data_IF_219375200728
#
_entry.id   IF_219375200728
#
_cell.length_a   1.000
_cell.length_b   1.000
_cell.length_c   1.000
_cell.angle_alpha   90.00
_cell.angle_beta   90.00
_cell.angle_gamma   90.00
#
_symmetry.space_group_name_H-M   'P 1'
#
loop_
_entity.id
_entity.type
_entity.pdbx_description
1 polymer ?
#
# COMPACT_ATOMS: atom_id res chain seq x y z
N UNK A 1 12.96 -9.67 8.74
CA UNK A 1 12.55 -8.20 8.39
C UNK A 1 11.28 -8.23 9.13
N UNK A 2 10.44 -6.72 9.35
CA UNK A 2 9.32 -6.46 9.17
C UNK A 2 8.91 -6.09 8.17
N UNK A 3 7.77 -6.47 7.52
CA UNK A 3 6.75 -5.83 5.93
C UNK A 3 6.03 -5.40 6.52
N UNK A 4 5.37 -4.46 5.72
CA UNK A 4 4.47 -3.55 5.87
C UNK A 4 3.56 -3.66 4.44
N UNK A 5 2.26 -4.26 4.12
CA UNK A 5 1.26 -4.39 3.16
C UNK A 5 0.62 -3.28 3.20
N UNK A 6 0.41 -2.33 2.49
CA UNK A 6 -0.70 -1.00 2.75
C UNK A 6 -1.17 -1.41 1.21
N UNK A 7 -2.98 -1.50 1.36
CA UNK A 7 -3.84 -2.32 0.55
C UNK A 7 -4.93 -1.07 0.44
N UNK A 8 -5.77 -0.86 -0.47
CA UNK A 8 -7.09 -0.41 -0.85
C UNK A 8 -7.47 -1.29 -1.74
N UNK A 9 -9.34 -1.61 -1.39
CA UNK A 9 -9.35 -2.27 -2.42
C UNK A 9 -11.37 -2.15 -2.47
N UNK A 10 -11.49 -2.09 -3.66
CA UNK A 10 -12.96 -1.76 -4.07
C UNK A 10 -13.75 -3.05 -4.28
N UNK A 11 -13.16 -4.03 -5.01
CA UNK A 11 -13.76 -5.25 -5.31
C UNK A 11 -13.33 -6.81 -4.72
N UNK A 12 -12.55 -6.57 -3.93
CA UNK A 12 -11.40 -7.18 -3.12
C UNK A 12 -10.53 -8.46 -3.48
N UNK A 13 -10.03 -7.51 -5.03
CA UNK A 13 -8.62 -8.41 -5.48
C UNK A 13 -7.85 -8.06 -5.36
N UNK A 14 -7.19 -6.84 -4.82
CA UNK A 14 -6.47 -6.01 -4.37
C UNK A 14 -5.58 -7.02 -3.14
N UNK A 15 -6.92 -7.13 -1.88
CA UNK A 15 -6.96 -7.15 -0.90
C UNK A 15 -6.30 -8.85 -1.22
N UNK A 16 -6.72 -10.42 -1.91
CA UNK A 16 -6.29 -11.08 -2.33
C UNK A 16 -4.85 -11.31 -2.72
N UNK A 17 -4.44 -10.14 -3.31
CA UNK A 17 -2.86 -10.35 -3.79
C UNK A 17 -2.22 -9.54 -2.71
N UNK A 18 -2.84 -8.86 -1.97
CA UNK A 18 -2.17 -8.31 -0.42
C UNK A 18 -1.72 -9.31 0.58
N UNK A 19 -2.69 -10.51 0.58
CA UNK A 19 -2.51 -11.36 1.60
C UNK A 19 -1.42 -12.29 0.83
N UNK A 20 -1.99 -13.02 -0.09
CA UNK A 20 -1.15 -13.88 -1.18
C UNK A 20 0.61 -13.22 -1.27
N UNK A 21 0.54 -12.17 -1.10
CA UNK A 21 2.45 -11.61 -0.83
C UNK A 21 2.47 -11.88 0.45
N UNK A 22 1.80 -11.28 1.54
CA UNK A 22 2.06 -11.67 2.66
C UNK A 22 2.28 -13.17 3.20
N UNK A 23 1.33 -13.95 2.29
CA UNK A 23 1.50 -15.50 3.07
C UNK A 23 3.14 -15.73 2.29
N UNK A 24 3.97 -15.46 1.30
CA UNK A 24 4.67 -16.01 0.53
C UNK A 24 6.24 -14.73 1.52
N UNK A 25 5.95 -13.81 2.31
CA UNK A 25 7.04 -13.33 2.93
C UNK A 25 6.82 -13.85 4.13
N UNK A 26 5.77 -15.18 4.89
CA UNK A 26 5.74 -15.70 6.19
C UNK A 26 6.47 -17.15 5.64
N UNK A 27 7.18 -18.07 6.53
CA UNK A 27 6.83 -17.93 8.06
C UNK A 27 8.59 -17.02 8.29
N UNK A 28 9.50 -16.65 7.36
CA UNK A 28 10.29 -16.05 7.56
C UNK A 28 10.78 -14.69 8.07
N UNK A 29 9.53 -13.86 7.98
CA UNK A 29 9.62 -12.70 8.38
C UNK A 29 8.06 -12.27 8.96
N UNK A 30 7.84 -11.00 9.74
CA UNK A 30 7.17 -10.48 10.60
C UNK A 30 6.05 -9.50 9.22
N UNK A 31 4.55 -10.00 9.02
CA UNK A 31 4.26 -8.97 8.06
C UNK A 31 3.29 -8.40 8.89
N UNK A 32 2.60 -7.10 8.60
CA UNK A 32 1.52 -6.63 8.97
C UNK A 32 0.69 -6.38 7.17
N UNK A 33 -0.40 -6.66 7.48
CA UNK A 33 -1.10 -6.25 6.12
C UNK A 33 -2.53 -5.10 6.73
N UNK A 34 -2.42 -4.04 6.09
CA UNK A 34 -3.46 -2.62 6.50
C UNK A 34 -4.23 -2.68 5.28
N UNK A 35 -5.31 -1.80 5.52
CA UNK A 35 -6.07 -0.94 4.23
C UNK A 35 -5.60 0.39 4.64
N UNK A 36 -5.37 1.18 3.50
CA UNK A 36 -4.58 2.55 3.53
C UNK A 36 -5.91 3.53 3.94
N UNK A 37 -7.12 3.10 4.42
CA UNK A 37 -7.86 4.22 5.14
C UNK A 37 -7.20 3.97 6.90
N UNK A 38 -6.90 2.71 7.11
CA UNK A 38 -6.85 2.26 8.48
C UNK A 38 -4.98 2.55 8.65
N UNK A 39 -4.46 2.41 8.21
CA UNK A 39 -2.72 2.55 8.16
C UNK A 39 -2.26 4.28 8.25
N UNK A 40 -1.34 3.68 9.65
CA UNK A 40 -0.68 5.29 10.00
C UNK A 40 0.85 5.40 9.62
N UNK A 41 0.94 6.66 9.29
CA UNK A 41 2.98 7.09 8.98
C UNK A 41 3.82 6.07 10.23
N UNK A 42 3.17 6.12 11.52
CA UNK A 42 3.60 5.65 12.34
C UNK A 42 4.21 3.98 12.24
N UNK A 43 3.50 3.52 11.36
CA UNK A 43 3.60 1.89 10.86
C UNK A 43 4.95 2.14 10.04
N UNK A 44 5.58 2.98 9.19
CA UNK A 44 6.88 2.98 8.70
C UNK A 44 7.90 3.29 9.47
N UNK A 45 8.42 3.50 10.56
CA UNK A 45 9.22 3.94 11.48
C UNK A 45 9.72 2.53 11.76
N UNK A 46 9.04 1.44 11.90
CA UNK A 46 9.90 -0.04 12.05
C UNK A 46 9.55 -0.84 11.08
N UNK A 47 9.58 -0.23 10.02
CA UNK A 47 9.50 -1.21 8.12
C UNK A 47 10.23 -1.50 7.80
N UNK A 48 11.19 -2.57 7.61
CA UNK A 48 11.97 -2.50 6.57
C UNK A 48 12.12 -2.86 5.16
N UNK A 49 10.58 -3.53 4.92
CA UNK A 49 10.07 -3.61 3.31
C UNK A 49 8.44 -2.88 3.33
N UNK A 50 7.97 -1.93 2.27
CA UNK A 50 7.06 -1.35 2.51
C UNK A 50 7.03 -1.96 1.14
N UNK A 51 5.44 -2.48 0.96
CA UNK A 51 5.09 -2.85 0.02
C UNK A 51 3.38 -2.05 -0.34
N UNK A 52 3.34 -1.41 -1.23
CA UNK A 52 1.94 -0.88 -1.20
C UNK A 52 1.24 -1.34 -2.63
N UNK A 53 -0.31 -1.63 -2.63
CA UNK A 53 -1.17 -2.29 -3.55
C UNK A 53 -2.34 -1.30 -3.63
N UNK A 54 -2.75 -1.40 -5.10
CA UNK A 54 -3.94 -0.40 -5.26
C UNK A 54 -5.05 -0.68 -6.37
N UNK A 55 -6.36 -0.65 -6.50
CA UNK A 55 -6.69 -0.94 -7.47
C UNK A 55 -6.48 0.19 -8.43
N UNK A 56 -6.85 0.12 -9.87
CA UNK A 56 -5.79 1.06 -11.10
C UNK A 56 -7.18 1.77 -11.41
N UNK A 57 -7.39 2.83 -10.99
CA UNK A 57 -8.68 3.80 -11.41
C UNK A 57 -8.63 5.32 -12.35
N UNK A 58 -8.47 4.98 -13.67
CA UNK A 58 -7.46 6.22 -14.67
C UNK A 58 -6.48 6.25 -14.31
N UNK A 59 -5.15 5.43 -14.73
CA UNK A 59 -4.29 4.77 -14.32
C UNK A 59 -3.71 5.68 -13.17
N UNK A 60 -4.29 5.85 -11.82
CA UNK A 60 -4.03 6.58 -10.80
C UNK A 60 -4.11 5.05 -9.11
N UNK A 61 -3.75 4.81 -8.56
CA UNK A 61 -4.06 4.27 -7.07
C UNK A 61 -5.50 5.27 -6.67
N UNK A 62 -6.17 4.46 -5.89
CA UNK A 62 -7.34 5.26 -5.29
C UNK A 62 -6.81 6.57 -4.45
N UNK A 63 -7.97 7.00 -3.33
CA UNK A 63 -7.07 8.30 -2.69
C UNK A 63 -7.18 8.02 -1.63
N UNK A 64 -7.22 6.88 -0.51
CA UNK A 64 -7.08 5.93 0.26
C UNK A 64 -5.33 5.81 0.05
N UNK A 65 -5.06 5.81 -0.86
CA UNK A 65 -3.45 4.92 -1.15
C UNK A 65 -2.88 6.58 -1.22
N UNK A 66 -3.51 7.52 -2.01
CA UNK A 66 -2.69 8.43 -2.51
C UNK A 66 -2.86 9.59 -0.63
N UNK A 67 -3.31 9.39 -0.35
CA UNK A 67 -3.35 10.25 1.13
C UNK A 67 -2.34 9.66 1.96
N UNK A 68 -2.37 8.43 2.38
CA UNK A 68 -1.45 7.30 2.76
C UNK A 68 0.01 7.92 2.60
N UNK A 69 0.63 7.85 1.04
CA UNK A 69 1.38 8.36 0.68
C UNK A 69 1.97 9.58 0.77
N UNK A 70 1.14 10.21 0.72
CA UNK A 70 1.42 11.59 0.71
C UNK A 70 1.78 12.34 2.17
N UNK A 71 1.29 11.40 2.98
CA UNK A 71 1.63 11.53 4.85
C UNK A 71 2.62 10.95 5.17
N UNK A 72 3.27 9.75 4.67
CA UNK A 72 4.18 9.00 4.78
C UNK A 72 5.36 9.30 4.27
N UNK A 73 5.08 10.15 3.30
CA UNK A 73 6.51 10.12 2.33
C UNK A 73 6.94 11.55 2.08
N UNK A 74 8.30 12.12 1.93
CA UNK A 74 8.52 13.30 1.73
C UNK A 74 8.59 13.92 -0.13
N UNK A 75 8.31 13.35 -0.71
CA UNK A 75 8.26 13.28 -2.13
C UNK A 75 7.10 13.25 -3.21
N UNK A 76 6.98 13.59 -3.87
CA UNK A 76 5.41 14.16 -4.61
C UNK A 76 5.53 12.68 -5.31
N UNK A 77 4.39 12.27 -4.89
CA UNK A 77 3.91 11.04 -5.90
C UNK A 77 3.49 11.53 -7.60
N UNK A 78 4.39 11.03 -7.85
CA UNK A 78 4.23 10.96 -9.61
C UNK A 78 2.39 11.07 -10.19
N UNK A 79 1.89 12.29 -10.63
CA UNK A 79 0.50 12.31 -11.14
C UNK A 79 0.51 12.42 -12.29
N UNK A 80 0.65 11.37 -13.40
CA UNK A 80 0.92 11.50 -14.88
C UNK A 80 -0.38 12.63 -14.96
N UNK A 81 0.32 13.61 -16.08
CA UNK A 81 -1.15 14.31 -17.07
C UNK A 81 -2.28 13.47 -17.61
N UNK A 82 -3.21 14.01 -17.19
CA UNK A 82 -4.34 13.08 -17.90
C UNK A 82 -3.98 13.19 -19.86
N UNK A 83 -3.60 11.91 -20.11
CA UNK A 83 -3.80 12.15 -21.75
C UNK A 83 -5.16 12.72 -22.35
N UNK A 84 -5.07 13.54 -22.17
CA UNK A 84 -6.45 14.28 -23.40
C UNK A 84 -6.77 13.48 -24.59
#
# INVERSE_FOLDING_TARGET
>A
MRALIVYDSVYGNTEKIARAIAEAIIPSNEVRVLEAGEASPSELESTDLFIVDSPTHAGRPTPPVQDFLSKSLSFKVFQPHNYS
#
